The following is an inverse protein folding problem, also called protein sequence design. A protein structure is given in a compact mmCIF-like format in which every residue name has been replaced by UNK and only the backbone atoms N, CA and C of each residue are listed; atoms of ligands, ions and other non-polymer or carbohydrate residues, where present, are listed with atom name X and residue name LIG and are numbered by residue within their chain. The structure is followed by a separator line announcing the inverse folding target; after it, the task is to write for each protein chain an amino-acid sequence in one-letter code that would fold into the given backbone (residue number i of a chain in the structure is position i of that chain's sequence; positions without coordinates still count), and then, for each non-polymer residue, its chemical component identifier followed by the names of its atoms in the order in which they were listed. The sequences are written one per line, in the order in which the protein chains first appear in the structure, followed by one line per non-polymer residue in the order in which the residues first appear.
data_IF_796729699227
#
_entry.id   IF_796729699227
#
_cell.length_a   1.000
_cell.length_b   1.000
_cell.length_c   1.000
_cell.angle_alpha   90.00
_cell.angle_beta   90.00
_cell.angle_gamma   90.00
#
_symmetry.space_group_name_H-M   'P 1'
#
loop_
_entity.id
_entity.type
_entity.pdbx_description
1 polymer ?
#
# COMPACT_ATOMS: atom_id res chain seq x y z
N UNK A 1 25.70 -14.41 -43.90
CA UNK A 1 27.01 -14.70 -42.97
C UNK A 1 26.65 -13.41 -42.45
N UNK A 2 25.99 -13.10 -41.66
CA UNK A 2 25.80 -11.66 -40.70
C UNK A 2 26.44 -12.28 -39.27
N UNK A 3 27.47 -11.30 -39.10
CA UNK A 3 28.37 -11.66 -37.36
C UNK A 3 27.24 -10.35 -36.79
N UNK A 4 26.39 -10.92 -35.73
CA UNK A 4 26.41 -10.05 -34.92
C UNK A 4 27.47 -10.00 -33.65
N UNK A 5 27.76 -9.10 -33.84
CA UNK A 5 29.10 -8.56 -32.39
C UNK A 5 28.24 -8.17 -31.64
N UNK A 6 28.31 -9.45 -30.10
CA UNK A 6 28.07 -8.89 -29.07
C UNK A 6 29.26 -8.04 -28.61
N UNK A 7 28.40 -6.82 -28.07
CA UNK A 7 29.29 -5.26 -27.59
C UNK A 7 29.36 -6.12 -26.22
N UNK A 8 30.31 -6.34 -25.30
CA UNK A 8 30.21 -7.02 -24.07
C UNK A 8 30.10 -5.55 -23.25
N UNK A 9 29.43 -5.64 -22.29
CA UNK A 9 28.91 -4.77 -21.43
C UNK A 9 30.28 -4.73 -20.14
N UNK A 10 30.75 -3.24 -20.45
CA UNK A 10 32.16 -3.23 -19.32
C UNK A 10 31.67 -3.59 -18.25
N UNK A 11 32.84 -4.50 -17.59
CA UNK A 11 32.74 -4.71 -16.03
C UNK A 11 32.16 -3.96 -15.02
N UNK A 12 32.48 -2.48 -14.73
CA UNK A 12 32.17 -1.89 -13.86
C UNK A 12 30.59 -1.44 -13.81
N UNK A 13 29.87 -1.64 -15.32
CA UNK A 13 28.22 -1.05 -14.82
C UNK A 13 27.70 -2.61 -14.34
N UNK A 14 28.18 -3.44 -14.40
CA UNK A 14 27.68 -5.05 -13.42
C UNK A 14 28.19 -4.06 -12.34
N UNK A 15 29.13 -4.33 -11.60
CA UNK A 15 29.69 -3.88 -9.94
C UNK A 15 28.20 -2.66 -9.28
N UNK A 16 28.61 -1.19 -10.11
CA UNK A 16 27.73 -0.71 -9.76
C UNK A 16 25.81 -0.15 -9.79
N UNK A 17 25.68 -1.88 -10.37
CA UNK A 17 24.13 -2.28 -10.39
C UNK A 17 24.13 -3.14 -9.40
N UNK A 18 25.05 -3.74 -8.75
CA UNK A 18 24.64 -4.65 -7.61
C UNK A 18 24.91 -3.99 -6.36
N UNK A 19 25.10 -2.56 -6.42
CA UNK A 19 25.40 -1.85 -4.84
C UNK A 19 24.13 -0.95 -4.59
N UNK A 20 22.95 -0.92 -5.54
CA UNK A 20 21.58 -0.30 -5.04
C UNK A 20 20.50 -1.15 -5.63
N UNK A 21 20.64 -2.84 -4.52
CA UNK A 21 19.53 -3.47 -4.81
C UNK A 21 18.54 -2.70 -3.52
N UNK A 22 17.47 -1.84 -4.13
CA UNK A 22 16.47 -1.25 -3.54
C UNK A 22 15.72 -2.58 -2.77
N UNK A 23 15.72 -2.27 -1.17
CA UNK A 23 14.73 -3.42 -0.44
C UNK A 23 12.88 -2.35 -0.50
N UNK A 24 12.10 -3.31 -0.45
CA UNK A 24 10.97 -2.85 -0.11
C UNK A 24 11.41 -1.56 1.35
N UNK A 25 10.22 -0.65 0.93
CA UNK A 25 10.44 0.57 1.76
C UNK A 25 9.10 0.81 2.56
N UNK A 26 8.92 1.52 3.86
CA UNK A 26 7.83 1.79 4.28
C UNK A 26 7.45 2.70 3.77
N UNK A 27 5.81 3.12 3.85
CA UNK A 27 5.43 4.34 3.10
C UNK A 27 6.19 5.97 3.89
N UNK A 28 6.64 6.01 5.03
CA UNK A 28 7.52 7.45 5.88
C UNK A 28 7.72 8.28 4.95
N UNK A 29 9.10 7.61 4.51
CA UNK A 29 9.45 8.50 3.55
C UNK A 29 9.27 9.04 2.35
N UNK A 30 8.42 8.64 2.14
CA UNK A 30 7.41 8.58 0.34
C UNK A 30 6.58 10.06 0.99
N UNK A 31 5.66 9.43 1.79
CA UNK A 31 4.56 10.34 2.12
C UNK A 31 5.15 11.51 3.11
N UNK A 32 6.31 11.63 3.53
CA UNK A 32 7.75 12.59 4.15
C UNK A 32 7.76 13.60 2.84
N UNK A 33 8.28 12.86 1.72
CA UNK A 33 8.98 14.22 0.60
C UNK A 33 7.67 14.60 -0.10
N UNK A 34 6.37 13.59 -0.43
CA UNK A 34 5.45 13.71 -1.65
C UNK A 34 4.65 15.33 -0.21
N UNK A 35 4.60 14.79 0.73
CA UNK A 35 4.16 16.34 1.49
C UNK A 35 5.06 17.80 0.93
N UNK A 36 6.47 17.82 1.39
CA UNK A 36 7.11 18.56 1.31
C UNK A 36 7.12 19.29 -0.34
N UNK A 37 6.88 18.43 -1.26
CA UNK A 37 6.61 18.36 -2.58
C UNK A 37 5.49 18.80 -3.08
N UNK A 38 4.75 18.73 -2.68
CA UNK A 38 3.06 18.93 -2.98
C UNK A 38 2.71 17.93 -4.28
N UNK A 39 2.67 16.85 -4.28
CA UNK A 39 2.48 16.14 -4.85
C UNK A 39 2.01 14.63 -4.27
N UNK A 40 1.26 13.47 -5.03
CA UNK A 40 0.70 12.34 -4.63
C UNK A 40 1.25 10.81 -4.55
N UNK A 41 1.57 10.61 -3.73
CA UNK A 41 2.05 8.73 -4.03
C UNK A 41 1.12 8.02 -4.85
N UNK A 42 0.94 7.33 -5.90
CA UNK A 42 0.20 6.81 -6.29
C UNK A 42 -0.08 5.21 -5.99
N UNK A 43 -1.23 4.62 -5.44
CA UNK A 43 -1.65 3.04 -4.65
C UNK A 43 -2.22 2.39 -5.56
N UNK A 44 -1.71 1.05 -6.13
CA UNK A 44 -2.24 0.15 -6.90
C UNK A 44 -2.01 -1.32 -6.96
N UNK A 45 -3.66 -1.71 -6.55
CA UNK A 45 -3.76 -2.93 -6.50
C UNK A 45 -3.30 -3.91 -7.42
N UNK A 46 -2.70 -4.87 -6.96
CA UNK A 46 -2.04 -6.04 -7.78
C UNK A 46 -2.40 -7.21 -7.12
N UNK A 47 -2.77 -8.09 -8.11
CA UNK A 47 -3.32 -9.69 -7.98
C UNK A 47 -2.71 -10.37 -8.78
N UNK A 48 -2.11 -10.23 -10.34
CA UNK A 48 -0.89 -11.46 -10.93
C UNK A 48 0.09 -10.59 -11.38
N UNK A 49 0.66 -11.03 -12.41
CA UNK A 49 2.58 -10.87 -12.44
C UNK A 49 2.26 -9.67 -13.71
N UNK A 50 1.00 -9.62 -14.62
CA UNK A 50 1.21 -8.45 -15.96
C UNK A 50 0.65 -7.43 -15.12
N UNK A 51 -0.57 -6.93 -14.22
CA UNK A 51 -0.29 -6.25 -13.73
C UNK A 51 0.90 -5.51 -12.77
N UNK A 52 1.44 -6.07 -12.05
CA UNK A 52 3.10 -5.90 -11.27
C UNK A 52 3.99 -5.45 -11.98
N UNK A 53 3.90 -6.28 -13.30
CA UNK A 53 4.88 -5.35 -14.35
C UNK A 53 4.42 -4.31 -15.44
N UNK A 54 3.07 -3.85 -15.63
CA UNK A 54 2.70 -2.74 -15.85
C UNK A 54 3.05 -1.28 -15.46
N UNK A 55 2.38 -1.83 -13.93
CA UNK A 55 2.84 -0.40 -12.75
C UNK A 55 4.22 -0.20 -12.66
N UNK A 56 4.68 -1.46 -12.14
CA UNK A 56 6.72 -1.10 -11.90
C UNK A 56 7.50 -0.92 -13.17
N UNK A 57 6.97 -1.12 -14.35
CA UNK A 57 7.83 -0.17 -15.60
C UNK A 57 7.29 1.28 -15.64
N UNK A 58 5.85 1.22 -15.86
CA UNK A 58 5.58 2.68 -16.13
C UNK A 58 6.16 3.84 -15.07
N UNK A 59 6.17 3.08 -13.63
CA UNK A 59 7.07 3.64 -12.36
C UNK A 59 8.35 4.31 -12.35
N UNK A 60 9.18 3.23 -12.92
CA UNK A 60 10.08 3.29 -13.40
C UNK A 60 11.12 3.93 -14.38
N UNK A 61 10.16 4.45 -15.31
CA UNK A 61 10.29 5.00 -16.33
C UNK A 61 10.24 6.51 -16.11
N UNK A 62 8.84 6.37 -14.99
CA UNK A 62 8.77 8.26 -14.65
C UNK A 62 9.88 8.57 -13.39
N UNK A 63 10.39 7.29 -13.04
CA UNK A 63 11.12 7.70 -11.42
C UNK A 63 10.19 7.90 -10.56
N UNK A 64 8.88 7.34 -10.35
CA UNK A 64 7.97 7.49 -9.59
C UNK A 64 7.80 6.41 -8.20
N UNK A 65 7.77 6.82 -6.78
CA UNK A 65 7.88 5.84 -6.20
C UNK A 65 6.16 5.06 -5.91
N UNK A 66 6.00 4.29 -5.81
CA UNK A 66 4.90 3.61 -5.32
C UNK A 66 4.46 2.73 -4.09
N UNK A 67 2.81 2.77 -3.78
CA UNK A 67 2.56 1.77 -3.48
C UNK A 67 1.95 0.53 -4.06
N UNK A 68 2.53 -0.63 -4.09
CA UNK A 68 1.65 -2.39 -4.64
C UNK A 68 0.61 -2.41 -3.30
N UNK A 69 -0.44 -2.81 -3.52
CA UNK A 69 -1.41 -2.62 -2.60
C UNK A 69 -1.97 -4.21 -2.90
N UNK A 70 -2.53 -4.61 -2.15
CA UNK A 70 -3.20 -6.13 -2.57
C UNK A 70 -4.21 -6.21 -1.29
N UNK A 71 -5.57 -6.12 -1.75
CA UNK A 71 -6.35 -7.01 -1.19
C UNK A 71 -6.58 -7.95 -0.67
N UNK A 72 -7.58 -8.37 0.65
CA UNK A 72 -7.78 -9.92 0.92
C UNK A 72 -7.91 -10.95 -0.08
N UNK A 73 -9.29 -10.00 -1.30
CA UNK A 73 -9.40 -10.59 -2.18
C UNK A 73 -8.42 -10.87 -3.25
N UNK A 74 -7.66 -10.10 -3.60
CA UNK A 74 -5.80 -10.53 -4.05
C UNK A 74 -4.87 -11.50 -3.65
N UNK A 75 -4.97 -11.60 -2.20
CA UNK A 75 -4.43 -12.81 -1.44
C UNK A 75 -5.35 -13.94 -1.75
N UNK A 76 -6.19 -14.17 -1.90
CA UNK A 76 -7.07 -15.07 -2.04
C UNK A 76 -7.04 -15.86 -3.59
N UNK A 77 -7.25 -14.69 -4.38
CA UNK A 77 -6.60 -15.58 -5.55
C UNK A 77 -5.53 -15.79 -5.60
N UNK A 78 -4.43 -14.55 -5.59
CA UNK A 78 -3.13 -15.20 -6.49
C UNK A 78 -2.14 -16.04 -4.78
N UNK A 79 -2.71 -15.94 -4.05
CA UNK A 79 -2.02 -16.47 -2.79
C UNK A 79 -1.04 -15.40 -2.23
N UNK A 80 -1.03 -15.22 -1.24
CA UNK A 80 0.14 -14.79 -0.04
C UNK A 80 1.79 -14.19 -0.66
N UNK A 81 2.07 -15.62 -0.36
CA UNK A 81 3.27 -15.50 -0.99
C UNK A 81 3.81 -15.43 -2.71
N UNK A 82 3.23 -15.87 -3.70
CA UNK A 82 3.36 -15.42 -5.14
C UNK A 82 3.48 -14.03 -4.94
N UNK A 83 2.17 -13.56 -4.65
CA UNK A 83 2.23 -11.89 -4.38
C UNK A 83 3.58 -11.26 -3.87
N UNK A 84 4.17 -11.75 -2.99
CA UNK A 84 4.91 -11.29 -2.23
C UNK A 84 6.61 -11.39 -3.02
N UNK A 85 6.43 -12.51 -3.60
CA UNK A 85 7.58 -13.09 -4.58
C UNK A 85 7.93 -12.36 -6.06
N UNK A 86 6.61 -11.76 -6.78
CA UNK A 86 6.29 -10.96 -7.33
C UNK A 86 6.49 -9.37 -7.50
N UNK A 87 6.82 -9.26 -6.23
CA UNK A 87 6.97 -7.29 -5.59
C UNK A 87 8.32 -7.90 -5.28
N UNK A 88 8.86 -8.78 -4.98
CA UNK A 88 10.30 -8.48 -4.90
C UNK A 88 10.97 -9.04 -6.13
N UNK A 89 10.52 -9.98 -7.01
CA UNK A 89 11.11 -9.61 -8.47
C UNK A 89 10.72 -8.20 -9.32
N UNK A 90 9.72 -7.65 -8.96
CA UNK A 90 9.99 -5.67 -9.50
C UNK A 90 10.97 -5.18 -8.96
N UNK A 91 10.75 -4.95 -7.74
CA UNK A 91 12.22 -4.66 -6.81
C UNK A 91 13.37 -4.79 -7.67
N UNK A 92 14.20 -6.25 -8.23
CA UNK A 92 15.28 -6.43 -8.57
C UNK A 92 15.56 -5.84 -9.80
N UNK A 93 14.62 -5.83 -10.46
CA UNK A 93 14.16 -5.14 -12.28
C UNK A 93 14.15 -3.65 -12.35
N UNK A 94 13.72 -2.54 -11.14
CA UNK A 94 13.41 -1.33 -10.72
C UNK A 94 14.29 -0.65 -9.78
N UNK A 95 14.34 0.72 -10.01
CA UNK A 95 15.59 1.44 -9.27
C UNK A 95 14.62 2.53 -8.26
N UNK A 96 13.11 1.94 -8.29
CA UNK A 96 12.15 3.22 -7.67
C UNK A 96 11.78 2.79 -5.96
N UNK A 97 11.33 3.67 -5.38
CA UNK A 97 10.79 2.85 -3.92
C UNK A 97 10.14 2.43 -3.98
N UNK A 98 9.46 1.30 -3.85
CA UNK A 98 8.28 0.47 -3.46
C UNK A 98 7.65 -0.21 -2.41
N UNK A 99 6.68 0.33 -1.88
CA UNK A 99 5.82 -0.17 -0.78
C UNK A 99 4.97 -1.30 -0.88
N UNK A 100 5.38 -2.46 -0.47
CA UNK A 100 4.24 -3.59 -0.66
C UNK A 100 2.89 -3.26 1.03
N UNK A 101 1.78 -3.17 0.53
CA UNK A 101 0.92 -2.66 1.25
C UNK A 101 -0.72 -3.64 1.31
N UNK A 102 -1.17 -4.55 2.65
CA UNK A 102 -2.41 -4.85 2.66
C UNK A 102 -3.38 -3.57 3.18
N UNK A 103 -4.56 -4.11 2.00
CA UNK A 103 -5.39 -2.80 1.66
C UNK A 103 -6.88 -3.57 2.03
N UNK A 104 -7.45 -2.65 2.92
CA UNK A 104 -8.64 -2.84 3.66
C UNK A 104 -8.04 -4.20 4.61
N UNK A 105 -7.47 -4.20 6.14
CA UNK A 105 -7.36 -5.73 6.53
C UNK A 105 -8.37 -5.65 7.52
N UNK A 106 -9.62 -6.51 7.49
CA UNK A 106 -10.48 -6.72 8.56
C UNK A 106 -10.35 -7.11 9.67
N UNK A 107 -9.49 -7.16 10.06
CA UNK A 107 -9.12 -7.82 11.38
C UNK A 107 -7.35 -7.54 11.95
N UNK A 108 -6.98 -7.99 13.49
CA UNK A 108 -5.56 -7.85 13.53
C UNK A 108 -4.77 -9.28 12.90
N UNK A 109 -5.70 -10.44 12.87
CA UNK A 109 -4.62 -11.82 12.32
C UNK A 109 -4.26 -11.26 10.68
N UNK A 110 -4.94 -10.76 9.80
CA UNK A 110 -4.79 -10.33 8.94
C UNK A 110 -3.93 -9.84 8.77
N UNK A 111 -3.56 -8.84 9.75
CA UNK A 111 -2.79 -7.32 9.32
C UNK A 111 -1.15 -8.19 9.57
N UNK A 112 -1.39 -9.35 11.24
CA UNK A 112 -0.56 -9.95 11.74
C UNK A 112 0.66 -10.60 10.21
N UNK A 113 -0.31 -11.63 9.51
CA UNK A 113 -0.28 -12.41 8.48
C UNK A 113 0.51 -11.43 7.63
N UNK A 114 0.13 -10.45 7.00
CA UNK A 114 1.06 -9.66 5.85
C UNK A 114 2.29 -9.22 6.76
N UNK A 115 2.05 -8.31 7.84
CA UNK A 115 3.37 -8.04 8.59
C UNK A 115 4.82 -9.50 8.50
N UNK A 116 4.40 -9.96 8.96
CA UNK A 116 4.78 -11.60 8.98
C UNK A 116 5.68 -11.71 7.83
N UNK A 117 4.53 -11.81 6.89
CA UNK A 117 4.97 -12.30 5.35
C UNK A 117 5.83 -11.11 4.27
N UNK A 118 6.23 -10.36 5.13
CA UNK A 118 6.79 -9.52 4.62
C UNK A 118 6.56 -8.24 3.81
N UNK A 119 5.43 -7.90 4.05
CA UNK A 119 4.76 -6.63 3.50
C UNK A 119 5.11 -5.43 4.64
N UNK A 120 5.02 -4.12 4.37
CA UNK A 120 6.09 -3.24 5.25
C UNK A 120 5.16 -2.14 5.23
N UNK A 121 3.98 -2.00 5.21
CA UNK A 121 3.08 -1.31 5.46
C UNK A 121 1.51 -2.25 5.34
N UNK A 122 0.46 -2.24 6.39
CA UNK A 122 -1.10 -2.81 6.41
C UNK A 122 -1.70 -1.46 6.56
N UNK A 123 -3.09 -1.85 5.84
CA UNK A 123 -4.04 -0.52 6.72
C UNK A 123 -4.87 -1.41 7.65
N UNK A 124 -5.53 -1.19 8.58
CA UNK A 124 -6.60 -1.69 9.61
C UNK A 124 -7.53 -1.29 9.17
N UNK A 125 -9.07 -1.48 8.90
CA UNK A 125 -10.25 -1.05 8.96
C UNK A 125 -11.12 -1.43 10.03
N UNK A 126 -10.88 -0.37 10.68
CA UNK A 126 -12.09 -0.73 11.98
C UNK A 126 -13.31 0.55 11.87
N UNK A 127 -13.30 1.01 10.37
CA UNK A 127 -14.22 2.19 10.34
C UNK A 127 -15.98 1.44 10.76
N UNK A 128 -15.82 0.44 10.35
CA UNK A 128 -17.41 0.06 10.43
C UNK A 128 -17.60 -0.46 11.99
N UNK A 129 -16.17 -0.36 12.94
CA UNK A 129 -16.44 -0.57 14.44
C UNK A 129 -17.21 1.21 15.22
N UNK A 130 -17.88 0.86 16.37
CA UNK A 130 -17.79 2.24 17.23
C UNK A 130 -16.59 2.83 17.36
N UNK A 131 -16.35 3.85 17.65
CA UNK A 131 -14.93 4.99 17.98
C UNK A 131 -13.80 4.20 18.57
N UNK A 132 -14.39 3.70 20.00
CA UNK A 132 -13.36 3.15 20.65
C UNK A 132 -12.71 1.78 20.50
N UNK A 133 -13.88 1.16 19.81
CA UNK A 133 -13.50 -0.03 19.25
C UNK A 133 -12.11 -0.19 18.45
N UNK A 134 -12.78 0.51 16.96
CA UNK A 134 -12.00 1.26 16.20
C UNK A 134 -10.44 1.34 16.66
N UNK A 135 -10.25 2.74 17.82
CA UNK A 135 -9.22 3.26 18.46
C UNK A 135 -8.57 1.63 19.06
N UNK A 136 -8.85 0.88 19.39
CA UNK A 136 -8.57 -0.29 20.50
C UNK A 136 -8.27 -1.41 19.52
N UNK A 137 -8.76 -1.16 18.15
CA UNK A 137 -7.64 -2.83 16.82
C UNK A 137 -6.98 -2.12 16.39
N UNK A 138 -7.07 -0.48 16.20
CA UNK A 138 -5.95 -0.12 15.36
C UNK A 138 -4.72 0.01 16.17
N UNK A 139 -5.05 0.44 17.19
CA UNK A 139 -3.66 0.44 18.42
C UNK A 139 -2.85 -0.72 18.48
N UNK A 140 -3.80 -1.91 18.80
CA UNK A 140 -2.70 -3.50 18.69
C UNK A 140 -2.74 -3.72 17.29
N UNK A 141 -2.82 -2.95 15.92
CA UNK A 141 -2.20 -3.26 14.69
C UNK A 141 -1.05 -2.57 14.95
N UNK A 142 -0.85 -1.11 15.28
CA UNK A 142 0.39 -0.26 15.17
C UNK A 142 1.35 -0.94 16.44
N UNK A 143 0.53 -1.23 17.44
CA UNK A 143 1.96 -1.37 18.32
C UNK A 143 2.73 -3.20 17.94
N UNK A 144 1.85 -3.77 17.43
CA UNK A 144 2.66 -4.73 16.40
C UNK A 144 3.33 -4.76 15.21
N UNK A 145 2.77 -3.86 14.27
CA UNK A 145 3.81 -3.30 12.71
C UNK A 145 4.92 -2.72 13.77
N UNK A 146 4.60 -1.87 14.29
CA UNK A 146 6.23 -0.84 14.73
C UNK A 146 7.43 -2.25 15.03
N UNK A 147 7.07 -2.66 15.78
CA UNK A 147 7.79 -3.66 16.87
C UNK A 147 8.71 -4.38 15.77
N UNK A 148 8.04 -4.59 14.20
CA UNK A 148 8.55 -4.94 13.18
C UNK A 148 8.87 -4.52 12.06
N UNK A 149 9.14 -2.82 12.25
CA UNK A 149 9.54 -2.08 11.38
C UNK A 149 8.43 -1.97 10.25
N UNK A 150 7.16 -2.36 10.55
CA UNK A 150 6.22 -1.73 9.81
C UNK A 150 5.09 -0.84 9.87
N UNK A 151 4.35 -0.29 8.67
CA UNK A 151 4.11 0.69 9.31
C UNK A 151 2.15 0.65 9.02
N UNK A 152 1.40 1.75 9.69
CA UNK A 152 0.10 1.23 9.81
C UNK A 152 -0.69 2.30 9.41
N UNK A 153 -1.78 2.50 8.61
CA UNK A 153 -3.01 3.23 8.01
C UNK A 153 -3.74 2.71 8.58
N UNK A 154 -4.36 3.36 9.40
CA UNK A 154 -5.87 3.53 9.98
C UNK A 154 -7.33 4.50 9.04
N UNK A 155 -8.22 3.48 9.70
CA UNK A 155 -9.35 4.34 8.69
C UNK A 155 -10.49 5.13 9.77
N UNK A 156 -10.86 6.34 9.22
CA UNK A 156 -11.94 7.30 9.94
C UNK A 156 -13.23 7.70 9.28
N UNK A 157 -14.36 7.08 9.36
CA UNK A 157 -15.68 7.45 8.71
C UNK A 157 -15.44 6.29 7.77
N UNK A 158 -16.88 6.59 6.70
CA UNK A 158 -17.17 5.52 5.93
C UNK A 158 -17.34 6.11 4.52
N UNK A 159 -17.33 5.65 3.20
CA UNK A 159 -17.81 5.90 2.35
C UNK A 159 -18.62 4.97 1.36
N UNK A 160 -19.31 5.32 0.61
CA UNK A 160 -20.21 4.56 0.05
C UNK A 160 -19.58 4.05 -0.97
N UNK A 161 -20.44 2.62 -1.54
CA UNK A 161 -19.55 1.76 -2.71
C UNK A 161 -18.96 0.75 -2.79
N UNK A 162 -18.93 0.15 -3.66
CA UNK A 162 -17.88 -1.49 -3.45
C UNK A 162 -16.87 -0.88 -3.95
N UNK A 163 -16.04 -1.87 -2.98
CA UNK A 163 -14.62 -2.40 -3.04
C UNK A 163 -13.95 -3.83 -2.69
N UNK A 164 -13.70 -4.52 -3.51
CA UNK A 164 -13.61 -5.59 -2.84
C UNK A 164 -14.78 -6.19 -1.69
N UNK A 165 -14.20 -7.03 -0.85
CA UNK A 165 -15.15 -6.98 -0.13
C UNK A 165 -15.75 -6.07 1.45
N UNK A 166 -15.68 -4.87 0.61
CA UNK A 166 -15.72 -3.70 1.47
C UNK A 166 -17.07 -3.41 1.08
N UNK A 167 -18.46 -3.18 1.53
CA UNK A 167 -19.93 -2.65 0.53
C UNK A 167 -20.44 -1.80 1.71
N UNK A 168 -20.29 -0.79 1.58
CA UNK A 168 -21.06 0.32 1.95
C UNK A 168 -22.31 0.96 1.38
N UNK A 169 -23.94 0.92 1.42
CA UNK A 169 -24.57 1.31 0.86
C UNK A 169 -25.25 2.56 0.91
N UNK A 170 -25.33 3.38 -0.48
CA UNK A 170 -25.82 4.43 -0.64
C UNK A 170 -26.76 5.48 0.86
N UNK A 171 -26.24 6.26 1.37
CA UNK A 171 -27.29 6.94 2.55
C UNK A 171 -26.59 6.53 4.28
N UNK A 172 -25.68 5.18 3.74
CA UNK A 172 -25.19 5.01 5.45
C UNK A 172 -23.52 5.41 5.38
N UNK A 173 -22.96 5.89 4.63
CA UNK A 173 -21.66 6.81 4.32
C UNK A 173 -21.87 7.59 5.83
N UNK A 174 -20.94 7.63 6.75
CA UNK A 174 -20.67 8.01 7.72
C UNK A 174 -18.81 9.13 7.02
N UNK A 175 -19.52 10.40 6.93
CA UNK A 175 -17.86 11.30 6.91
C UNK A 175 -16.89 11.51 8.02
N UNK A 176 -15.49 11.55 8.25
CA UNK A 176 -14.38 11.91 8.95
C UNK A 176 -14.83 13.00 9.88
N UNK A 177 -15.25 13.04 10.83
CA UNK A 177 -15.49 14.32 11.86
C UNK A 177 -13.60 14.86 12.11
N UNK A 178 -13.50 16.45 11.78
CA UNK A 178 -12.14 16.66 12.00
C UNK A 178 -11.26 16.86 13.14
N UNK A 179 -12.52 16.89 14.41
CA UNK A 179 -12.22 16.98 15.79
C UNK A 179 -11.96 15.57 15.82
N UNK A 180 -12.29 14.77 15.50
CA UNK A 180 -11.72 13.15 15.95
C UNK A 180 -10.53 12.74 15.37
N UNK A 181 -10.09 13.48 14.36
CA UNK A 181 -8.73 13.02 13.61
C UNK A 181 -7.39 12.95 14.34
N UNK A 182 -7.15 14.14 15.29
CA UNK A 182 -6.10 14.41 15.94
C UNK A 182 -6.23 13.07 17.31
N UNK A 183 -7.32 13.29 17.95
CA UNK A 183 -7.56 12.22 18.85
C UNK A 183 -7.47 10.73 18.56
N UNK A 184 -7.77 10.51 17.38
CA UNK A 184 -7.51 8.73 16.58
C UNK A 184 -6.19 8.39 16.74
N UNK A 185 -5.71 9.87 15.75
CA UNK A 185 -4.07 9.44 15.49
C UNK A 185 -3.38 9.43 16.78
N UNK A 186 -3.75 10.23 17.62
CA UNK A 186 -2.46 9.90 18.71
C UNK A 186 -2.80 8.99 19.54
N UNK A 187 -3.73 8.52 20.05
CA UNK A 187 -4.36 7.40 20.55
C UNK A 187 -3.87 6.31 20.00
N UNK A 188 -4.02 5.50 18.89
CA UNK A 188 -3.77 4.73 17.97
C UNK A 188 -2.38 4.41 17.29
N UNK A 189 -1.89 5.80 17.32
CA UNK A 189 -0.52 5.50 17.17
C UNK A 189 -0.51 5.39 15.28
N UNK A 190 -1.22 5.65 14.69
CA UNK A 190 -1.32 5.43 12.99
C UNK A 190 -0.23 5.93 12.47
N UNK A 191 0.70 5.63 11.57
CA UNK A 191 1.46 6.29 10.44
C UNK A 191 1.03 7.75 9.39
N UNK A 192 -0.48 6.60 9.20
CA UNK A 192 -1.34 7.54 8.34
C UNK A 192 -2.79 7.21 8.21
N UNK A 193 -3.47 7.97 7.19
CA UNK A 193 -4.94 7.94 8.16
C UNK A 193 -6.32 7.68 6.82
N UNK A 194 -6.83 6.73 6.05
CA UNK A 194 -7.51 7.11 4.95
C UNK A 194 -9.06 8.04 5.90
N UNK A 195 -9.37 9.08 5.23
CA UNK A 195 -10.63 9.84 5.86
C UNK A 195 -11.71 9.53 4.40
N UNK A 196 -13.00 9.60 5.23
CA UNK A 196 -13.92 9.80 4.53
C UNK A 196 -14.35 11.32 4.16
N UNK A 197 -14.37 11.80 3.00
CA UNK A 197 -14.74 13.24 2.71
C UNK A 197 -15.53 13.46 1.52
N UNK A 198 -16.23 12.75 1.17
CA UNK A 198 -17.17 12.60 0.17
C UNK A 198 -16.78 11.73 -1.55
N UNK A 199 -15.50 11.35 -1.43
CA UNK A 199 -14.83 10.80 -2.55
C UNK A 199 -16.05 9.13 -2.34
N UNK A 200 -16.16 8.50 -3.28
CA UNK A 200 -16.63 6.94 -3.45
C UNK A 200 -15.98 5.86 -3.86
N UNK A 201 -15.75 4.40 -3.15
CA UNK A 201 -15.27 3.81 -3.83
C UNK A 201 -15.68 3.29 -5.79
N UNK A 202 -14.92 2.98 -6.38
CA UNK A 202 -15.17 1.89 -7.51
C UNK A 202 -15.78 3.65 -8.56
N UNK A 203 -15.36 3.70 -10.33
CA UNK A 203 -15.44 4.27 -11.41
C UNK A 203 -16.96 4.55 -11.40
N UNK A 204 -17.55 5.54 -11.85
CA UNK A 204 -18.72 5.76 -12.43
C UNK A 204 -20.16 6.21 -11.87
N UNK A 205 -19.67 6.57 -10.34
CA UNK A 205 -20.68 7.31 -9.46
C UNK A 205 -20.78 8.65 -9.51
N UNK A 206 -20.12 9.34 -9.95
CA UNK A 206 -20.55 10.57 -10.25
C UNK A 206 -20.89 10.71 -11.50
N UNK A 207 -22.61 11.28 -11.80
CA UNK A 207 -22.80 11.86 -13.16
C UNK A 207 -22.55 13.36 -13.70
N UNK A 208 -21.75 13.76 -14.91
CA UNK A 208 -21.65 14.86 -15.01
C UNK A 208 -22.76 15.74 -14.89
#
# INVERSE_FOLDING_TARGET
MLYYTQRAIAPKQKEERMTLKMALVTTTEMFKKAYEGGYAVGAFNVNNMEIVQAITEAADELRSPIILQCSAGARKYAKHSYLVHLVQAAIEETNIPIALHLDHGADFEICKQCIDGGFTSVMIDGSHLPYEENIELSKRVADYAHERGCVVEGELGTLAGIEDDVVVESGHESYTQPDQVEDFVKRTGVDSLAIAIGTSHGAFKFKP
#
